data_IF_984201161095
#
_entry.id   IF_984201161095
#
_cell.length_a   1.000
_cell.length_b   1.000
_cell.length_c   1.000
_cell.angle_alpha   90.00
_cell.angle_beta   90.00
_cell.angle_gamma   90.00
#
_symmetry.space_group_name_H-M   'P 1'
#
loop_
_entity.id
_entity.type
_entity.pdbx_description
1 polymer ?
#
# COMPACT_ATOMS: atom_id res chain seq x y z
N UNK A 1 -10.49 24.41 3.63
CA UNK A 1 -9.52 23.47 4.03
C UNK A 1 -10.19 23.00 4.99
N UNK A 2 -10.84 23.07 6.32
CA UNK A 2 -11.73 22.13 7.14
C UNK A 2 -12.60 20.73 6.43
N UNK A 3 -13.30 21.16 5.06
CA UNK A 3 -14.36 19.63 5.29
C UNK A 3 -12.57 18.76 4.05
N UNK A 4 -11.85 19.49 3.54
CA UNK A 4 -11.05 18.96 2.89
C UNK A 4 -9.71 17.71 3.34
N UNK A 5 -9.75 18.17 4.97
CA UNK A 5 -8.83 17.35 6.15
C UNK A 5 -10.00 16.51 6.25
N UNK A 6 -11.38 16.94 6.78
CA UNK A 6 -11.98 15.49 7.23
C UNK A 6 -12.56 14.65 6.07
N UNK A 7 -12.03 14.66 5.00
CA UNK A 7 -12.11 13.64 3.61
C UNK A 7 -11.07 12.92 3.55
N UNK A 8 -9.37 13.65 4.20
CA UNK A 8 -8.54 13.08 4.01
C UNK A 8 -8.47 12.41 5.44
N UNK A 9 -8.98 12.52 6.14
CA UNK A 9 -9.03 11.43 7.63
C UNK A 9 -9.81 10.06 7.13
N UNK A 10 -11.07 10.55 6.74
CA UNK A 10 -11.85 9.46 6.38
C UNK A 10 -10.90 8.63 5.38
N UNK A 11 -10.56 8.63 4.18
CA UNK A 11 -10.33 7.96 3.08
C UNK A 11 -8.56 7.56 3.87
N UNK A 12 -7.96 8.14 4.39
CA UNK A 12 -6.29 8.19 5.00
C UNK A 12 -6.75 6.49 6.62
N UNK A 13 -7.95 6.73 6.72
CA UNK A 13 -7.96 5.79 7.80
C UNK A 13 -8.69 4.70 7.22
N UNK A 14 -9.78 4.72 6.04
CA UNK A 14 -9.56 3.41 5.27
C UNK A 14 -8.27 2.71 4.53
N UNK A 15 -6.87 3.49 4.46
CA UNK A 15 -6.02 2.85 3.54
C UNK A 15 -5.29 1.99 5.02
N UNK A 16 -5.59 2.82 6.61
CA UNK A 16 -4.79 2.13 7.48
C UNK A 16 -5.47 0.94 7.72
N UNK A 17 -6.59 1.11 7.32
CA UNK A 17 -7.29 -0.28 7.96
C UNK A 17 -7.28 -1.54 7.14
N UNK A 18 -6.74 -1.21 5.71
CA UNK A 18 -6.47 -2.28 4.68
C UNK A 18 -4.92 -2.97 5.58
N UNK A 19 -3.83 -1.97 5.64
CA UNK A 19 -2.80 -1.76 5.93
C UNK A 19 -2.48 -2.75 7.59
N UNK A 20 -3.05 -2.23 8.87
CA UNK A 20 -3.65 -3.27 9.58
C UNK A 20 -4.02 -4.71 8.93
N UNK A 21 -5.24 -4.27 8.42
CA UNK A 21 -5.07 -6.35 7.75
C UNK A 21 -4.57 -7.16 7.33
N UNK A 22 -3.48 -6.23 6.57
CA UNK A 22 -2.29 -7.07 5.99
C UNK A 22 -1.18 -7.27 6.96
N UNK A 23 -1.12 -6.83 7.96
CA UNK A 23 -0.35 -6.41 9.06
C UNK A 23 -1.00 -8.37 9.79
N UNK A 24 -2.22 -8.09 10.28
CA UNK A 24 -2.55 -9.08 10.98
C UNK A 24 -2.46 -10.39 10.01
N UNK A 25 -2.78 -10.60 9.31
CA UNK A 25 -2.28 -11.68 7.52
C UNK A 25 -0.71 -12.13 8.06
N UNK A 26 0.20 -10.65 7.87
CA UNK A 26 1.34 -11.12 8.01
C UNK A 26 2.10 -12.05 9.20
N UNK A 27 1.03 -12.20 10.29
CA UNK A 27 1.71 -12.85 11.36
C UNK A 27 1.32 -14.73 10.66
N UNK A 28 0.62 -14.94 10.11
CA UNK A 28 0.77 -15.95 9.76
C UNK A 28 1.94 -16.93 9.23
N UNK A 29 2.09 -18.45 9.23
CA UNK A 29 3.71 -18.43 8.72
C UNK A 29 3.82 -18.88 7.42
N UNK A 30 2.28 -18.97 6.31
CA UNK A 30 2.82 -18.33 5.25
C UNK A 30 2.13 -17.23 4.66
N UNK A 31 1.81 -16.70 4.02
CA UNK A 31 1.87 -15.19 3.51
C UNK A 31 0.66 -15.49 2.92
N UNK A 32 -0.61 -15.06 3.18
CA UNK A 32 -1.79 -15.57 2.16
C UNK A 32 -1.73 -14.77 0.41
N UNK A 33 -1.13 -13.70 0.34
CA UNK A 33 -1.28 -14.02 -0.82
C UNK A 33 0.49 -13.92 -1.74
N UNK A 34 0.98 -15.12 -0.89
CA UNK A 34 2.25 -15.98 -1.73
C UNK A 34 2.03 -16.66 -2.67
N UNK A 35 0.09 -17.43 -2.14
CA UNK A 35 0.33 -18.66 -3.15
C UNK A 35 -1.78 -17.98 -3.50
N UNK A 36 -1.39 -19.02 -4.66
CA UNK A 36 -3.23 -19.43 -5.86
C UNK A 36 -3.62 -20.40 -5.17
N UNK A 37 -3.47 -21.25 -3.86
CA UNK A 37 -4.45 -22.16 -3.61
C UNK A 37 -5.50 -21.52 -1.88
N UNK A 38 -5.95 -20.54 -1.86
CA UNK A 38 -7.03 -19.93 -1.88
C UNK A 38 -8.44 -20.44 -2.08
N UNK A 39 -9.56 -19.49 -1.22
CA UNK A 39 -10.94 -19.72 -1.13
C UNK A 39 -10.81 -18.42 -2.96
N UNK A 40 -10.42 -17.36 -2.68
CA UNK A 40 -10.84 -16.17 -3.18
C UNK A 40 -10.08 -15.93 -4.29
N UNK A 41 -9.16 -17.20 -4.61
CA UNK A 41 -8.23 -17.35 -5.75
C UNK A 41 -9.50 -17.57 -7.09
N UNK A 42 -9.13 -17.02 -8.25
CA UNK A 42 -9.53 -17.29 -9.39
C UNK A 42 -8.89 -18.32 -10.07
N UNK A 43 -9.21 -19.16 -11.03
CA UNK A 43 -8.84 -20.21 -12.05
C UNK A 43 -7.53 -18.96 -12.87
N UNK A 44 -7.72 -17.66 -12.62
CA UNK A 44 -6.96 -16.52 -13.19
C UNK A 44 -5.34 -16.85 -12.60
N UNK A 45 -5.34 -16.92 -11.35
CA UNK A 45 -4.15 -16.82 -9.84
C UNK A 45 -2.91 -17.51 -10.75
N UNK A 46 -1.67 -16.90 -10.52
CA UNK A 46 -0.52 -18.29 -10.98
C UNK A 46 0.74 -17.49 -9.76
N UNK A 47 1.24 -18.88 -9.60
CA UNK A 47 2.55 -18.28 -8.52
C UNK A 47 3.89 -18.80 -10.04
N UNK A 48 4.57 -17.63 -9.95
CA UNK A 48 5.91 -17.60 -10.73
C UNK A 48 7.23 -17.74 -10.07
N UNK A 49 7.96 -18.57 -10.07
CA UNK A 49 9.40 -19.08 -9.45
C UNK A 49 9.87 -19.00 -10.63
N UNK A 50 11.24 -18.13 -10.75
CA UNK A 50 12.16 -18.47 -11.68
C UNK A 50 12.74 -19.71 -11.66
N UNK A 51 13.27 -19.75 -10.26
CA UNK A 51 14.20 -20.84 -10.30
C UNK A 51 13.39 -22.37 -10.42
N UNK A 52 12.12 -22.61 -9.61
CA UNK A 52 11.61 -23.88 -10.11
C UNK A 52 11.16 -23.80 -11.37
N UNK A 53 10.47 -23.29 -12.23
CA UNK A 53 10.53 -22.80 -13.64
C UNK A 53 11.50 -23.31 -14.70
N UNK A 54 12.94 -22.66 -14.75
CA UNK A 54 13.97 -23.14 -15.25
C UNK A 54 14.25 -24.71 -14.60
N UNK A 55 13.90 -25.08 -13.61
CA UNK A 55 13.93 -26.63 -13.35
C UNK A 55 13.33 -27.12 -14.01
N UNK A 56 12.07 -27.04 -13.82
CA UNK A 56 10.92 -27.94 -14.81
C UNK A 56 10.73 -27.94 -15.89
N UNK A 57 11.40 -27.18 -16.76
CA UNK A 57 11.41 -26.60 -18.39
C UNK A 57 12.71 -28.03 -18.53
N UNK A 58 13.70 -27.69 -17.68
CA UNK A 58 15.52 -28.71 -17.70
C UNK A 58 14.89 -30.14 -17.99
N UNK A 59 13.58 -30.73 -16.96
CA UNK A 59 13.10 -31.81 -17.02
C UNK A 59 11.73 -32.00 -17.73
N UNK A 60 11.89 -31.24 -18.72
CA UNK A 60 10.53 -31.28 -19.61
C UNK A 60 8.91 -31.69 -18.84
N UNK A 61 8.74 -30.99 -17.82
CA UNK A 61 7.89 -31.29 -16.59
C UNK A 61 6.66 -29.99 -17.47
N UNK A 62 5.47 -30.11 -17.11
CA UNK A 62 4.79 -29.03 -17.38
C UNK A 62 4.41 -28.67 -15.89
N UNK A 63 4.56 -27.15 -15.57
CA UNK A 63 4.28 -26.29 -14.73
C UNK A 63 2.82 -26.09 -14.35
N UNK A 64 2.02 -26.50 -13.39
CA UNK A 64 0.93 -26.22 -13.38
C UNK A 64 0.90 -24.93 -12.53
N UNK A 65 -0.52 -24.64 -12.28
CA UNK A 65 -0.69 -22.76 -12.13
C UNK A 65 -0.49 -22.44 -10.55
N UNK A 66 -0.68 -23.35 -10.00
CA UNK A 66 0.15 -23.15 -8.44
C UNK A 66 1.44 -23.32 -8.20
N UNK A 67 2.16 -23.36 -9.08
CA UNK A 67 4.07 -23.20 -9.09
C UNK A 67 4.91 -24.58 -9.09
N UNK A 68 4.07 -25.76 -9.11
CA UNK A 68 4.09 -27.23 -8.89
C UNK A 68 4.40 -27.68 -10.68
N UNK A 69 5.96 -28.54 -10.38
CA UNK A 69 5.98 -28.91 -11.67
C UNK A 69 5.66 -30.38 -11.65
N UNK A 70 5.14 -30.87 -12.83
CA UNK A 70 4.69 -32.29 -13.10
C UNK A 70 5.50 -32.73 -14.43
N UNK A 71 6.05 -34.01 -14.00
CA UNK A 71 6.92 -34.61 -14.71
C UNK A 71 6.26 -36.02 -15.52
N UNK A 72 5.71 -35.98 -14.68
CA UNK A 72 4.48 -37.94 -15.17
C UNK A 72 3.15 -37.46 -15.67
N UNK A 73 2.78 -38.11 -16.56
CA UNK A 73 1.77 -37.69 -18.14
C UNK A 73 0.71 -38.50 -17.45
N UNK A 74 0.66 -39.47 -16.48
CA UNK A 74 0.18 -40.27 -16.16
C UNK A 74 -1.08 -39.33 -14.82
N UNK A 75 -0.17 -38.66 -14.33
CA UNK A 75 -0.74 -37.65 -13.42
C UNK A 75 -1.63 -36.38 -13.86
N UNK A 76 -1.21 -35.82 -15.03
CA UNK A 76 -1.91 -34.90 -15.75
C UNK A 76 -2.93 -35.26 -16.15
N UNK A 77 -3.10 -36.60 -16.72
CA UNK A 77 -4.65 -37.55 -16.98
C UNK A 77 -5.41 -37.86 -15.75
N UNK A 78 -5.08 -37.78 -15.09
CA UNK A 78 -5.92 -37.85 -13.47
C UNK A 78 -6.09 -36.52 -12.81
N UNK A 79 -5.73 -35.16 -13.88
CA UNK A 79 -6.14 -33.87 -13.27
C UNK A 79 -7.45 -33.56 -14.50
N UNK A 80 -7.97 -33.63 -15.64
CA UNK A 80 -8.54 -33.69 -16.89
C UNK A 80 -9.81 -32.68 -16.51
N UNK A 81 -9.81 -32.02 -15.37
CA UNK A 81 -11.14 -31.38 -15.40
C UNK A 81 -10.49 -30.06 -14.47
N UNK A 82 -9.42 -30.04 -14.13
CA UNK A 82 -8.94 -28.73 -13.67
C UNK A 82 -7.58 -28.01 -13.76
N UNK A 83 -7.26 -27.13 -14.08
CA UNK A 83 -6.14 -26.41 -14.85
C UNK A 83 -4.71 -26.85 -14.93
N UNK A 84 -4.89 -27.43 -15.77
CA UNK A 84 -3.55 -27.84 -16.62
C UNK A 84 -3.08 -26.52 -17.91
N UNK A 85 -2.15 -25.52 -17.65
CA UNK A 85 -1.87 -24.34 -18.74
C UNK A 85 -0.50 -24.81 -19.33
N UNK A 86 -0.38 -25.09 -20.43
CA UNK A 86 1.06 -25.26 -20.77
C UNK A 86 1.97 -23.91 -20.84
N UNK A 87 2.25 -23.35 -19.87
CA UNK A 87 2.54 -22.54 -19.59
C UNK A 87 3.89 -22.55 -20.16
N UNK A 88 4.08 -21.10 -21.54
CA UNK A 88 5.38 -21.29 -21.99
C UNK A 88 6.22 -19.98 -21.86
N UNK A 89 5.44 -18.89 -21.29
CA UNK A 89 5.84 -17.76 -21.25
C UNK A 89 4.79 -17.07 -20.42
N UNK A 90 4.97 -15.94 -19.44
CA UNK A 90 4.38 -15.85 -18.50
C UNK A 90 3.89 -14.13 -18.72
N UNK A 91 2.74 -14.06 -19.50
CA UNK A 91 1.95 -13.35 -20.13
C UNK A 91 1.10 -12.74 -18.90
N UNK A 92 1.06 -11.07 -18.86
CA UNK A 92 0.56 -10.19 -18.20
C UNK A 92 -1.17 -10.05 -17.79
N UNK A 93 -1.31 -10.45 -19.44
CA UNK A 93 -3.07 -10.36 -19.74
C UNK A 93 -3.57 -11.25 -19.44
N UNK A 94 -2.76 -12.86 -19.44
CA UNK A 94 -3.16 -13.88 -18.48
C UNK A 94 -3.47 -14.35 -17.69
N UNK A 95 -2.20 -14.07 -17.25
CA UNK A 95 -2.06 -14.18 -15.63
C UNK A 95 -2.62 -13.18 -14.65
N UNK A 96 -3.12 -13.48 -13.85
CA UNK A 96 -2.93 -12.42 -12.63
C UNK A 96 -1.78 -12.63 -11.27
N UNK A 97 -1.62 -11.65 -10.42
CA UNK A 97 -0.35 -12.37 -9.28
C UNK A 97 -1.58 -12.32 -8.14
N UNK A 98 -0.92 -13.46 -7.46
CA UNK A 98 -1.65 -13.77 -6.12
C UNK A 98 -1.72 -12.46 -4.70
N UNK A 99 -1.20 -11.77 -5.24
CA UNK A 99 -1.47 -10.55 -4.17
C UNK A 99 -2.41 -9.63 -4.92
N UNK A 100 -2.32 -9.56 -6.38
CA UNK A 100 -3.31 -8.57 -6.67
C UNK A 100 -4.74 -9.25 -6.54
N UNK A 101 -5.08 -10.21 -6.79
CA UNK A 101 -6.21 -11.08 -6.04
C UNK A 101 -6.76 -10.89 -4.62
N UNK A 102 -5.32 -11.01 -4.01
CA UNK A 102 -5.91 -10.91 -1.99
C UNK A 102 -6.12 -9.25 -1.86
N UNK A 103 -5.29 -8.06 -2.43
CA UNK A 103 -6.25 -7.21 -2.43
C UNK A 103 -7.79 -6.61 -3.01
N UNK A 104 -7.97 -7.33 -4.62
CA UNK A 104 -9.00 -7.13 -5.36
C UNK A 104 -9.98 -7.70 -4.62
N UNK A 105 -9.81 -9.11 -4.06
CA UNK A 105 -11.39 -10.14 -3.61
C UNK A 105 -11.16 -10.14 -2.91
N UNK A 106 -9.88 -10.25 -1.67
CA UNK A 106 -9.85 -10.18 -0.34
C UNK A 106 -10.46 -9.00 0.32
N UNK A 107 -9.61 -8.37 0.17
CA UNK A 107 -9.23 -6.96 0.89
C UNK A 107 -10.67 -6.13 0.60
N UNK A 108 -10.58 -5.73 -0.55
CA UNK A 108 -11.48 -5.22 -1.16
C UNK A 108 -13.14 -5.30 -1.52
N UNK A 109 -12.83 -7.01 -1.77
CA UNK A 109 -14.31 -7.35 -2.46
C UNK A 109 -14.81 -6.87 -3.43
N UNK A 110 -14.33 -6.96 -4.50
CA UNK A 110 -14.69 -5.68 -5.78
C UNK A 110 -15.73 -6.65 -6.52
N UNK A 111 -17.30 -5.97 -6.14
CA UNK A 111 -18.40 -6.26 -6.62
C UNK A 111 -18.06 -6.37 -7.80
N UNK A 112 -18.72 -6.85 -9.34
CA UNK A 112 -18.79 -6.56 -10.74
C UNK A 112 -19.09 -5.91 -11.26
N UNK A 113 -20.08 -5.28 -10.11
CA UNK A 113 -21.35 -4.38 -10.62
C UNK A 113 -21.83 -3.13 -10.00
N UNK A 114 -21.45 -1.37 -10.33
CA UNK A 114 -21.86 -0.66 -9.19
C UNK A 114 -23.62 -0.57 -8.60
N UNK A 115 -24.10 -1.24 -9.47
CA UNK A 115 -25.90 -1.04 -8.70
C UNK A 115 -25.93 -1.86 -7.52
N UNK A 116 -25.24 -3.05 -7.45
CA UNK A 116 -25.57 -3.74 -5.82
C UNK A 116 -24.92 -3.55 -5.11
N UNK A 117 -24.90 -2.77 -3.75
CA UNK A 117 -24.57 -2.29 -2.56
C UNK A 117 -24.08 -3.43 -1.52
N UNK A 118 -22.49 -3.70 -2.42
CA UNK A 118 -22.51 -5.11 -1.48
C UNK A 118 -22.33 -5.18 -0.16
N UNK A 119 -21.99 -6.26 0.67
CA UNK A 119 -22.25 -6.29 2.42
C UNK A 119 -20.73 -5.79 2.78
N UNK A 120 -21.29 -5.06 3.93
CA UNK A 120 -19.81 -4.75 4.80
C UNK A 120 -19.23 -5.38 5.17
N UNK A 121 -17.59 -5.32 4.71
CA UNK A 121 -16.80 -6.16 5.45
C UNK A 121 -16.33 -5.85 6.93
N UNK A 122 -17.12 -6.95 7.78
CA UNK A 122 -16.77 -6.70 9.22
C UNK A 122 -15.36 -6.97 9.85
N UNK A 123 -14.53 -7.86 9.24
CA UNK A 123 -13.21 -7.74 9.66
C UNK A 123 -12.76 -6.05 9.40
N UNK A 124 -12.78 -5.60 8.21
CA UNK A 124 -11.96 -4.02 8.19
C UNK A 124 -12.91 -3.12 8.65
N UNK A 125 -14.09 -3.21 8.60
CA UNK A 125 -14.75 -2.45 10.09
C UNK A 125 -14.25 -2.61 10.92
N UNK A 126 -13.73 -3.65 11.43
CA UNK A 126 -13.21 -3.59 12.94
C UNK A 126 -11.66 -3.08 12.76
N UNK A 127 -11.02 -3.28 11.43
CA UNK A 127 -9.88 -2.79 11.41
C UNK A 127 -10.05 -1.00 11.33
N UNK A 128 -11.06 -0.82 11.00
CA UNK A 128 -11.15 0.53 11.13
C UNK A 128 -11.63 0.92 12.43
N UNK A 129 -11.87 0.44 13.05
CA UNK A 129 -12.15 0.81 14.33
C UNK A 129 -11.49 0.50 15.39
N UNK A 130 -10.09 -0.10 15.01
CA UNK A 130 -8.67 -0.07 15.66
C UNK A 130 -7.87 1.30 15.22
N UNK A 131 -7.97 1.74 14.10
CA UNK A 131 -7.39 2.11 14.18
C UNK A 131 -7.71 3.73 14.35
N UNK A 132 -9.12 4.00 14.47
CA UNK A 132 -9.74 5.13 15.35
C UNK A 132 -9.47 5.38 16.62
N UNK A 133 -9.67 3.76 17.20
CA UNK A 133 -8.81 4.11 18.94
C UNK A 133 -7.12 4.24 19.33
N UNK A 134 -7.07 4.00 17.93
CA UNK A 134 -5.27 4.45 18.34
C UNK A 134 -5.10 5.82 17.73
N UNK A 135 -5.56 6.51 17.12
CA UNK A 135 -5.60 7.74 16.65
C UNK A 135 -6.05 8.71 17.83
N UNK A 136 -7.05 8.14 18.51
CA UNK A 136 -7.70 8.83 19.50
C UNK A 136 -6.84 8.62 21.35
N UNK A 137 -6.06 7.57 21.11
CA UNK A 137 -4.96 7.54 22.42
C UNK A 137 -3.78 8.16 21.76
N UNK A 138 -3.43 8.56 20.87
CA UNK A 138 -2.61 9.52 20.50
C UNK A 138 -2.78 10.61 20.36
N UNK A 139 -4.31 11.32 20.18
CA UNK A 139 -4.35 12.78 20.42
C UNK A 139 -5.02 12.97 21.86
N UNK A 140 -4.77 11.85 22.52
CA UNK A 140 -6.16 11.86 24.29
C UNK A 140 -5.11 12.84 25.00
N UNK A 141 -4.03 13.13 25.14
CA UNK A 141 -3.69 14.35 25.67
C UNK A 141 -2.79 15.62 25.20
N UNK A 142 -3.49 15.83 24.02
CA UNK A 142 -3.36 16.60 22.93
C UNK A 142 -2.08 16.78 22.07
N UNK A 143 -1.56 17.56 21.85
CA UNK A 143 -0.03 18.05 21.15
C UNK A 143 1.04 17.44 22.06
N UNK A 144 1.14 17.39 23.29
CA UNK A 144 1.88 16.87 23.96
C UNK A 144 2.21 15.27 24.41
N UNK A 145 1.16 14.39 23.79
CA UNK A 145 1.02 13.16 23.56
C UNK A 145 1.40 12.66 22.05
N UNK A 146 0.81 13.81 21.10
CA UNK A 146 0.81 13.44 19.59
C UNK A 146 2.27 13.99 19.51
N UNK A 147 2.86 14.58 19.78
CA UNK A 147 4.26 15.00 19.85
C UNK A 147 5.43 13.72 20.12
N UNK A 148 5.02 13.23 21.45
CA UNK A 148 5.76 12.03 21.83
C UNK A 148 5.68 10.91 21.04
N UNK A 149 4.65 10.25 20.69
CA UNK A 149 4.31 9.39 20.02
C UNK A 149 4.99 9.42 18.25
N UNK A 150 4.57 10.58 17.95
CA UNK A 150 4.99 11.03 16.61
C UNK A 150 6.86 11.14 16.66
N UNK A 151 7.56 11.16 17.88
CA UNK A 151 9.27 10.58 17.39
C UNK A 151 8.96 8.91 17.01
N UNK A 152 8.44 8.50 17.72
CA UNK A 152 8.53 6.67 17.42
C UNK A 152 7.86 6.13 16.42
N UNK A 153 6.96 6.99 15.89
CA UNK A 153 6.41 6.96 14.52
C UNK A 153 7.08 7.83 13.44
N UNK A 154 7.65 8.59 13.66
CA UNK A 154 8.57 9.24 12.71
C UNK A 154 9.85 7.90 12.42
N UNK A 155 10.98 7.88 13.24
CA UNK A 155 11.80 6.98 13.31
C UNK A 155 11.96 5.95 13.05
N UNK A 156 10.76 4.93 13.69
CA UNK A 156 10.48 3.74 13.17
C UNK A 156 10.64 3.43 11.59
N UNK A 157 9.75 4.06 10.76
CA UNK A 157 9.62 4.02 9.60
C UNK A 157 11.08 4.15 8.53
N UNK A 158 11.73 5.02 9.12
CA UNK A 158 13.03 5.32 8.43
C UNK A 158 14.14 4.08 8.63
N UNK A 159 14.36 3.07 10.27
CA UNK A 159 14.56 2.10 10.41
C UNK A 159 14.41 0.83 9.21
N UNK A 160 12.88 0.93 9.66
CA UNK A 160 12.53 -0.23 8.35
C UNK A 160 12.96 0.23 7.40
N UNK A 161 13.08 1.22 6.68
CA UNK A 161 12.64 1.77 5.48
C UNK A 161 14.17 1.25 4.84
N UNK A 162 15.02 2.00 5.69
CA UNK A 162 16.80 1.36 5.52
C UNK A 162 17.10 0.23 5.29
N UNK A 163 16.38 -0.93 6.32
CA UNK A 163 16.67 -2.35 6.33
C UNK A 163 16.14 -2.83 5.05
N UNK A 164 14.83 -2.50 4.35
CA UNK A 164 14.43 -3.19 3.22
C UNK A 164 15.07 -2.33 2.23
N UNK A 165 15.65 -1.48 2.21
CA UNK A 165 16.22 -0.43 1.27
C UNK A 165 17.37 -1.52 1.22
N UNK A 166 18.58 -1.70 1.70
CA UNK A 166 19.85 -2.52 1.53
C UNK A 166 19.53 -4.55 1.01
N UNK A 167 18.38 -4.60 2.10
CA UNK A 167 18.00 -5.71 1.60
C UNK A 167 17.41 -5.83 -0.41
N UNK A 168 16.75 -4.70 -0.69
CA UNK A 168 16.41 -5.21 -2.19
C UNK A 168 17.85 -5.11 -3.05
N UNK A 169 18.83 -4.28 -2.47
CA UNK A 169 20.03 -3.78 -3.34
C UNK A 169 20.73 -4.77 -3.47
N UNK A 170 20.30 -5.71 -2.84
CA UNK A 170 21.46 -7.27 -2.26
C UNK A 170 20.83 -8.11 -3.22
N UNK A 171 19.52 -8.16 -3.79
CA UNK A 171 18.94 -8.75 -4.98
C UNK A 171 19.23 -8.41 -6.60
N UNK A 172 19.42 -9.75 -6.90
CA UNK A 172 19.39 -9.87 -8.57
C UNK A 172 18.04 -8.91 -9.19
N UNK A 173 18.63 -8.18 -10.41
CA UNK A 173 17.71 -7.27 -11.09
C UNK A 173 17.73 -6.13 -10.52
N UNK A 174 17.49 -5.59 -9.29
CA UNK A 174 17.21 -4.78 -8.12
C UNK A 174 17.87 -3.49 -9.01
N UNK A 175 19.41 -3.64 -9.26
CA UNK A 175 19.86 -2.45 -9.73
C UNK A 175 19.64 -2.17 -11.14
N UNK A 176 18.88 -2.95 -12.41
CA UNK A 176 18.36 -2.89 -13.39
C UNK A 176 17.62 -1.65 -13.45
N UNK A 177 16.44 -2.28 -12.11
CA UNK A 177 15.26 -1.09 -12.06
C UNK A 177 15.69 -0.14 -11.08
N UNK A 178 16.82 0.52 -10.61
CA UNK A 178 17.24 1.59 -9.89
C UNK A 178 18.01 2.37 -11.08
N UNK A 179 18.85 1.18 -12.26
CA UNK A 179 19.18 2.15 -12.96
C UNK A 179 18.20 3.33 -14.15
N UNK A 180 17.21 2.61 -14.38
CA UNK A 180 16.17 2.66 -15.18
C UNK A 180 14.92 4.12 -14.73
N UNK A 181 15.50 4.14 -13.18
CA UNK A 181 15.18 5.52 -12.52
C UNK A 181 15.95 6.36 -12.49
N UNK A 182 17.28 6.54 -12.56
CA UNK A 182 17.78 7.54 -12.99
C UNK A 182 18.34 7.53 -14.11
N UNK A 183 17.68 6.75 -15.14
CA UNK A 183 18.12 7.33 -16.75
C UNK A 183 16.95 8.38 -17.32
N UNK A 184 17.54 9.67 -17.34
CA UNK A 184 16.26 10.74 -17.88
C UNK A 184 16.10 10.76 -19.12
N UNK A 185 14.77 10.60 -20.04
CA UNK A 185 14.20 10.96 -20.99
C UNK A 185 13.71 12.15 -21.37
N UNK A 186 14.72 13.39 -21.71
CA UNK A 186 14.41 14.56 -21.91
C UNK A 186 13.51 14.81 -22.76
N UNK A 187 12.85 13.76 -23.18
CA UNK A 187 11.60 14.14 -24.58
C UNK A 187 10.69 14.75 -23.38
N UNK A 188 10.42 13.94 -22.25
CA UNK A 188 9.10 14.22 -21.66
C UNK A 188 9.48 15.43 -20.96
N UNK A 189 10.89 16.04 -20.83
CA UNK A 189 10.89 17.60 -20.39
C UNK A 189 10.41 18.91 -20.75
N UNK A 190 9.91 19.10 -21.98
CA UNK A 190 9.38 19.95 -23.14
C UNK A 190 7.61 19.38 -23.11
N UNK A 191 7.15 18.82 -22.31
CA UNK A 191 5.52 18.65 -22.36
C UNK A 191 4.86 19.32 -21.03
N UNK A 192 4.35 20.23 -21.15
CA UNK A 192 3.94 21.16 -19.80
C UNK A 192 2.94 20.26 -18.92
N UNK A 193 2.39 18.78 -19.29
CA UNK A 193 1.77 18.29 -18.51
C UNK A 193 2.36 17.80 -17.06
N UNK A 194 3.80 17.03 -17.24
CA UNK A 194 5.04 17.06 -16.51
C UNK A 194 5.62 18.27 -15.70
N UNK A 195 5.43 19.07 -16.12
CA UNK A 195 5.53 19.99 -14.46
C UNK A 195 4.48 20.74 -14.33
N UNK A 196 3.02 20.07 -14.76
CA UNK A 196 2.26 20.10 -13.71
C UNK A 196 1.90 19.30 -13.10
N UNK A 197 2.05 18.28 -13.14
CA UNK A 197 2.07 16.97 -12.48
C UNK A 197 3.30 17.26 -11.45
N UNK A 198 4.91 17.20 -11.54
CA UNK A 198 5.50 17.59 -10.35
C UNK A 198 5.26 18.72 -9.56
N UNK A 199 4.72 20.29 -10.13
CA UNK A 199 4.09 20.65 -9.53
C UNK A 199 3.38 21.08 -8.10
N UNK A 200 1.83 19.63 -9.04
CA UNK A 200 1.49 18.96 -7.87
C UNK A 200 1.54 17.79 -6.81
N UNK A 201 2.66 16.99 -7.19
CA UNK A 201 3.57 16.39 -6.50
C UNK A 201 3.92 17.19 -5.17
N UNK A 202 4.49 18.24 -5.09
CA UNK A 202 5.80 18.79 -4.64
C UNK A 202 4.56 19.68 -3.37
N UNK A 203 3.21 19.93 -4.24
CA UNK A 203 1.95 20.92 -3.43
C UNK A 203 1.68 19.91 -1.66
N UNK A 204 0.88 18.65 -2.66
CA UNK A 204 1.06 17.61 -1.74
C UNK A 204 1.71 17.02 -0.66
N UNK A 205 3.13 16.55 -1.22
CA UNK A 205 3.98 16.47 -0.53
C UNK A 205 4.01 17.29 0.92
N UNK A 206 4.36 18.58 0.47
CA UNK A 206 4.82 19.15 1.61
C UNK A 206 3.25 19.65 2.52
N UNK A 207 1.98 19.00 1.85
CA UNK A 207 0.57 19.64 2.77
C UNK A 207 0.62 21.16 2.54
N UNK A 208 1.14 21.76 1.80
CA UNK A 208 1.04 23.31 1.85
C UNK A 208 -0.53 23.83 1.46
N UNK A 209 -0.72 24.72 2.46
CA UNK A 209 -1.51 25.50 2.94
C UNK A 209 -3.04 24.87 3.50
N UNK A 210 -2.79 23.51 4.15
CA UNK A 210 -3.73 22.75 4.31
C UNK A 210 -3.94 22.96 6.17
N UNK A 211 -2.93 23.98 6.66
CA UNK A 211 -3.50 24.84 8.11
C UNK A 211 -2.55 23.79 9.12
N UNK A 212 -2.51 22.37 8.73
CA UNK A 212 -1.93 21.32 9.51
C UNK A 212 -0.28 21.71 9.86
N UNK A 213 -0.17 22.60 9.15
CA UNK A 213 1.78 22.82 9.92
C UNK A 213 1.66 24.21 10.09
N UNK A 214 2.40 25.15 10.94
CA UNK A 214 2.81 25.93 11.41
C UNK A 214 4.27 26.40 10.85
N UNK A 215 5.06 26.42 10.18
CA UNK A 215 5.84 26.56 9.67
C UNK A 215 6.87 27.76 9.71
N UNK A 216 7.65 28.22 10.59
CA UNK A 216 8.71 29.09 10.60
C UNK A 216 9.31 29.08 9.41
N UNK A 217 9.62 30.52 8.90
CA UNK A 217 10.64 30.57 7.76
C UNK A 217 11.64 29.77 7.65
N UNK A 218 12.77 29.65 9.05
CA UNK A 218 13.94 28.92 8.76
C UNK A 218 13.65 27.62 9.16
N UNK A 219 12.61 26.63 9.63
CA UNK A 219 12.67 25.54 9.53
C UNK A 219 11.97 24.88 8.36
N UNK A 220 11.37 25.77 7.42
CA UNK A 220 11.11 25.28 6.17
C UNK A 220 11.70 24.84 5.03
N UNK A 221 13.23 25.36 5.00
CA UNK A 221 14.32 25.27 3.98
C UNK A 221 14.63 23.42 4.60
N UNK A 222 14.67 23.34 5.91
CA UNK A 222 15.00 21.85 6.13
C UNK A 222 13.67 21.45 6.03
N UNK A 223 12.44 21.32 6.28
CA UNK A 223 11.61 20.48 6.24
C UNK A 223 11.48 19.90 3.89
N UNK A 224 11.75 20.86 3.55
CA UNK A 224 11.49 20.70 2.51
C UNK A 224 12.93 19.87 1.39
N UNK A 225 13.89 20.31 2.51
CA UNK A 225 15.30 19.51 2.17
C UNK A 225 14.81 17.91 2.13
N UNK A 226 14.54 17.75 3.63
CA UNK A 226 14.04 16.42 4.09
C UNK A 226 13.18 15.37 3.22
N UNK A 227 11.93 16.23 2.74
CA UNK A 227 11.36 15.77 1.69
C UNK A 227 11.45 15.63 0.67
N UNK A 228 12.34 16.01 -0.52
CA UNK A 228 13.13 15.79 -1.29
C UNK A 228 13.97 14.49 -1.59
N UNK A 229 14.69 14.58 -0.42
CA UNK A 229 15.85 13.44 0.13
C UNK A 229 14.60 12.28 0.35
N UNK A 230 13.99 12.53 0.89
CA UNK A 230 12.94 10.95 1.49
C UNK A 230 12.06 10.78 0.39
N UNK A 231 11.51 11.41 -0.58
CA UNK A 231 11.15 11.19 -2.12
C UNK A 231 11.56 10.31 -2.90
N UNK A 232 13.11 10.70 -2.85
CA UNK A 232 13.99 10.26 -3.82
C UNK A 232 14.86 9.13 -3.52
N UNK A 233 14.76 9.14 -1.76
CA UNK A 233 15.29 7.25 -1.71
C UNK A 233 13.91 6.34 -1.52
N UNK A 234 12.44 6.80 -1.59
CA UNK A 234 11.40 6.14 -1.44
C UNK A 234 11.01 5.45 -2.70
N UNK A 235 11.26 6.46 -4.36
CA UNK A 235 11.22 6.23 -5.42
C UNK A 235 12.39 5.01 -5.29
N UNK A 236 13.64 5.45 -4.89
CA UNK A 236 14.73 4.47 -5.15
C UNK A 236 14.56 2.51 -4.57
N UNK A 237 14.09 2.46 -3.28
CA UNK A 237 13.54 1.43 -2.80
C UNK A 237 12.27 1.05 -3.95
N UNK A 238 11.16 1.61 -4.33
CA UNK A 238 10.41 1.07 -5.48
C UNK A 238 11.01 0.40 -6.38
N UNK A 239 11.50 1.58 -6.76
CA UNK A 239 12.51 0.73 -8.11
C UNK A 239 13.28 -0.38 -8.12
N UNK A 240 13.61 -0.13 -7.02
CA UNK A 240 15.00 -1.45 -6.54
C UNK A 240 13.94 -2.60 -6.42
N UNK A 241 12.86 -3.02 -5.52
CA UNK A 241 11.75 -3.97 -5.46
C UNK A 241 11.12 -4.34 -6.85
N UNK A 242 10.96 -3.42 -7.64
CA UNK A 242 10.02 -3.52 -9.00
C UNK A 242 11.31 -4.05 -9.93
N UNK A 243 12.58 -3.49 -10.16
CA UNK A 243 13.96 -4.46 -10.60
C UNK A 243 13.52 -5.91 -10.10
N UNK A 244 13.53 -6.06 -8.83
CA UNK A 244 14.18 -7.68 -8.47
C UNK A 244 12.88 -8.35 -9.06
N UNK A 245 11.27 -7.77 -8.72
CA UNK A 245 9.90 -8.57 -9.37
C UNK A 245 9.91 -8.86 -10.84
N UNK A 246 10.46 -8.15 -11.51
CA UNK A 246 10.68 -8.13 -12.99
C UNK A 246 11.56 -9.18 -13.48
N UNK A 247 12.59 -9.18 -12.70
CA UNK A 247 13.95 -10.57 -12.88
C UNK A 247 13.61 -11.66 -12.62
N UNK A 248 12.43 -11.91 -11.63
CA UNK A 248 12.14 -13.08 -11.12
C UNK A 248 10.30 -13.40 -11.71
N UNK A 249 9.65 -12.11 -12.04
CA UNK A 249 8.83 -12.81 -13.60
C UNK A 249 9.25 -12.51 -15.03
N UNK A 250 10.87 -12.85 -15.21
CA UNK A 250 11.02 -13.04 -16.68
C UNK A 250 10.40 -12.01 -17.45
N UNK A 251 9.73 -10.50 -16.95
CA UNK A 251 9.59 -9.79 -17.74
C UNK A 251 10.54 -8.09 -17.88
N UNK A 252 10.64 -7.93 -19.36
CA UNK A 252 10.84 -6.37 -19.38
C UNK A 252 10.31 -5.47 -18.89
N UNK A 253 11.31 -5.09 -17.90
CA UNK A 253 10.99 -3.36 -17.19
C UNK A 253 9.74 -2.80 -17.94
N UNK A 254 10.27 -2.74 -19.75
CA UNK A 254 9.16 -2.10 -20.51
C UNK A 254 7.89 -1.96 -20.29
N UNK A 255 7.48 -3.39 -20.27
CA UNK A 255 6.13 -3.92 -20.09
C UNK A 255 5.62 -4.17 -18.81
N UNK A 256 6.08 -3.91 -17.67
CA UNK A 256 5.57 -3.58 -16.50
C UNK A 256 4.51 -2.35 -16.91
N UNK A 257 3.26 -2.75 -16.52
CA UNK A 257 2.51 -1.78 -16.38
C UNK A 257 2.57 -1.00 -14.88
N UNK A 258 3.39 0.18 -14.47
CA UNK A 258 3.42 1.38 -13.24
C UNK A 258 1.72 1.61 -13.26
N UNK A 259 0.93 0.60 -12.88
CA UNK A 259 -0.57 1.13 -11.74
C UNK A 259 0.13 1.77 -10.75
N UNK A 260 -0.05 3.28 -10.81
CA UNK A 260 -0.10 4.06 -9.63
C UNK A 260 -0.56 4.12 -8.15
N UNK A 261 -0.27 4.84 -7.17
CA UNK A 261 -0.95 4.43 -5.88
C UNK A 261 -0.89 3.79 -5.00
N UNK A 262 -1.88 3.08 -4.94
CA UNK A 262 -2.05 2.53 -3.69
C UNK A 262 -2.03 0.80 -4.02
N UNK A 263 -1.88 0.63 -5.57
CA UNK A 263 -1.70 -0.87 -6.23
C UNK A 263 -0.06 -0.74 -5.78
N UNK A 264 1.05 0.00 -5.90
CA UNK A 264 2.55 -0.17 -5.59
C UNK A 264 2.65 -0.65 -4.25
N UNK A 265 1.98 -0.22 -3.17
CA UNK A 265 1.94 -0.90 -1.77
C UNK A 265 1.26 -1.59 -1.69
N UNK A 266 0.07 -1.90 -2.07
CA UNK A 266 -0.66 -3.16 -1.42
C UNK A 266 -0.47 -4.62 -2.50
N UNK A 267 -0.24 -4.73 -3.54
CA UNK A 267 -0.20 -5.47 -4.77
C UNK A 267 1.20 -5.47 -5.00
N UNK A 268 2.25 -4.67 -5.58
CA UNK A 268 3.68 -4.94 -6.22
C UNK A 268 4.81 -5.17 -5.03
N UNK A 269 4.46 -4.43 -3.61
CA UNK A 269 5.71 -4.50 -3.22
C UNK A 269 5.38 -5.24 -2.03
N UNK A 270 4.21 -6.16 -1.25
CA UNK A 270 4.09 -7.17 -0.46
C UNK A 270 4.28 -8.45 -1.83
N UNK A 271 4.08 -8.45 -2.88
CA UNK A 271 4.42 -9.38 -4.44
C UNK A 271 5.78 -9.30 -3.97
N UNK A 272 6.83 -8.68 -4.16
CA UNK A 272 8.33 -8.80 -4.09
C UNK A 272 8.99 -9.24 -2.30
N UNK A 273 8.37 -8.79 -1.97
CA UNK A 273 8.84 -9.07 -0.61
C UNK A 273 8.00 -10.57 -0.46
N UNK A 274 7.25 -11.13 -0.78
CA UNK A 274 6.60 -12.48 -0.82
C UNK A 274 7.42 -13.79 -0.87
N UNK A 275 8.52 -13.14 -1.89
CA UNK A 275 9.40 -13.78 -2.86
C UNK A 275 10.79 -13.86 -1.97
N UNK A 276 10.75 -13.07 -0.79
CA UNK A 276 12.30 -13.07 -0.34
C UNK A 276 12.13 -14.27 1.04
N UNK A 277 13.59 -14.70 1.22
CA UNK A 277 13.45 -15.89 2.30
C UNK A 277 13.09 -15.40 3.32
N UNK A 278 12.15 -16.07 4.25
CA UNK A 278 11.66 -15.26 5.84
C UNK A 278 10.77 -14.58 5.34
N UNK A 279 10.13 -14.28 4.50
CA UNK A 279 9.16 -13.69 3.93
C UNK A 279 7.85 -12.75 4.71
N UNK A 280 7.67 -13.68 6.03
CA UNK A 280 6.78 -13.15 7.13
C UNK A 280 7.21 -11.89 8.21
N UNK A 281 8.63 -12.09 7.82
CA UNK A 281 9.45 -10.76 9.04
C UNK A 281 9.18 -9.56 8.73
N UNK A 282 9.55 -9.58 6.83
CA UNK A 282 10.15 -8.33 5.77
C UNK A 282 8.68 -7.67 6.15
N UNK A 283 7.53 -8.47 5.72
CA UNK A 283 5.99 -8.16 5.55
C UNK A 283 5.52 -7.41 6.79
N UNK A 284 5.95 -8.46 7.74
CA UNK A 284 5.36 -7.64 9.47
C UNK A 284 6.50 -6.08 9.34
N UNK A 285 7.57 -6.09 9.24
CA UNK A 285 8.27 -4.97 9.10
C UNK A 285 7.58 -3.76 8.13
N UNK A 286 7.16 -4.37 6.74
CA UNK A 286 7.14 -3.22 5.68
C UNK A 286 5.29 -2.78 6.27
N UNK A 287 4.47 -3.37 7.03
CA UNK A 287 3.45 -2.49 7.54
C UNK A 287 3.16 -2.32 8.25
N UNK A 288 4.12 -2.15 9.69
CA UNK A 288 4.63 -1.68 11.02
C UNK A 288 4.82 -0.11 9.86
N UNK A 289 5.75 -0.06 9.22
CA UNK A 289 6.42 1.37 8.34
C UNK A 289 4.98 1.92 8.26
N UNK A 290 4.13 0.77 6.74
CA UNK A 290 3.05 1.50 6.07
C UNK A 290 1.90 2.28 7.20
N UNK A 291 1.33 1.58 8.02
CA UNK A 291 0.68 1.49 9.21
C UNK A 291 1.30 3.17 10.32
N UNK A 292 2.37 3.47 10.20
CA UNK A 292 3.21 4.33 11.32
C UNK A 292 3.00 5.65 10.56
N UNK A 293 3.76 5.68 9.30
CA UNK A 293 3.16 6.84 7.89
C UNK A 293 2.00 7.06 7.95
N UNK A 294 0.86 6.26 7.88
CA UNK A 294 -0.42 6.89 7.81
C UNK A 294 -0.92 7.30 9.19
N UNK A 295 -0.74 6.43 10.23
CA UNK A 295 -1.33 7.47 11.49
C UNK A 295 -0.71 8.41 11.80
N UNK A 296 0.51 8.93 11.70
CA UNK A 296 1.22 9.70 11.67
C UNK A 296 0.58 11.30 11.01
N UNK A 297 0.00 10.94 9.58
CA UNK A 297 -0.66 12.18 9.12
C UNK A 297 -2.10 11.97 9.65
N UNK A 298 -2.79 10.69 9.64
CA UNK A 298 -4.24 10.99 10.19
C UNK A 298 -3.73 11.69 11.69
N UNK A 299 -3.03 11.61 12.12
CA UNK A 299 -3.50 11.98 13.82
C UNK A 299 -3.14 13.49 13.64
N UNK A 300 -2.12 14.25 12.68
CA UNK A 300 -2.23 15.73 12.24
C UNK A 300 -3.07 16.10 11.82
N UNK A 301 -3.85 15.60 10.70
CA UNK A 301 -5.14 15.91 10.15
C UNK A 301 -6.53 16.01 11.09
N UNK A 302 -6.08 14.73 12.26
CA UNK A 302 -7.23 14.95 13.22
C UNK A 302 -7.05 16.44 14.18
N UNK A 303 -6.42 15.99 14.17
CA UNK A 303 -6.01 17.01 15.45
C UNK A 303 -5.97 18.80 14.81
N UNK A 304 -5.79 18.75 13.63
CA UNK A 304 -5.99 20.29 12.55
C UNK A 304 -7.63 20.26 12.51
N UNK A 305 -8.51 19.08 12.53
CA UNK A 305 -10.04 19.79 12.40
C UNK A 305 -10.52 19.90 14.13
N UNK A 306 -10.16 19.10 15.05
CA UNK A 306 -10.65 19.32 16.45
C UNK A 306 -9.77 20.63 17.05
N UNK A 307 -8.54 21.03 16.66
CA UNK A 307 -8.16 22.19 16.67
C UNK A 307 -9.49 23.71 16.26
N UNK A 308 -9.50 23.23 14.98
CA UNK A 308 -9.93 24.32 14.41
C UNK A 308 -11.58 24.34 14.81
N UNK A 309 -12.04 23.32 15.39
CA UNK A 309 -13.69 23.45 15.91
C UNK A 309 -13.46 24.09 17.37
N UNK A 310 -12.34 24.02 18.30
CA UNK A 310 -12.08 24.22 19.35
C UNK A 310 -11.56 25.72 19.38
N UNK A 311 -11.41 26.50 18.36
CA UNK A 311 -10.39 28.05 17.86
C UNK A 311 -11.59 28.41 17.89
N UNK A 312 -12.95 28.02 17.15
CA UNK A 312 -14.38 28.46 16.66
C UNK A 312 -15.28 28.77 17.96
N UNK A 313 -15.10 27.99 19.26
CA UNK A 313 -16.16 28.02 19.66
C UNK A 313 -15.28 27.78 21.08
N UNK A 314 -14.38 28.72 21.50
CA UNK A 314 -12.93 28.85 22.13
C UNK A 314 -14.15 28.60 23.72
N UNK A 315 -14.67 29.46 24.39
CA UNK A 315 -15.24 29.17 25.94
C UNK A 315 -16.10 27.98 26.08
N UNK A 316 -16.80 27.47 25.11
CA UNK A 316 -17.29 26.10 25.59
C UNK A 316 -16.74 24.22 25.56
N UNK A 317 -15.39 24.69 23.97
CA UNK A 317 -15.19 23.58 23.38
C UNK A 317 -14.03 23.41 24.17
N UNK A 318 -13.07 24.51 24.05
CA UNK A 318 -11.85 24.08 24.73
C UNK A 318 -11.37 23.74 25.50
N UNK A 319 -12.21 24.17 27.07
CA UNK A 319 -12.20 23.21 28.32
C UNK A 319 -12.17 21.20 28.00
N UNK A 320 -12.99 21.20 26.84
CA UNK A 320 -13.59 19.81 27.27
C UNK A 320 -13.32 18.86 25.74
N UNK A 321 -11.94 19.76 25.03
CA UNK A 321 -11.06 19.48 24.19
C UNK A 321 -11.34 17.46 23.85
N UNK A 322 -11.22 16.79 25.12
CA UNK A 322 -11.11 15.57 24.81
C UNK A 322 -12.45 14.88 24.47
N UNK A 323 -13.80 15.43 24.55
CA UNK A 323 -14.72 14.95 24.13
C UNK A 323 -15.26 15.94 22.85
N UNK A 324 -14.72 16.56 22.36
CA UNK A 324 -14.97 16.95 20.92
C UNK A 324 -13.93 16.02 19.97
N UNK A 325 -12.68 15.77 20.19
CA UNK A 325 -11.84 14.75 20.15
C UNK A 325 -12.53 13.57 19.94
N UNK A 326 -13.31 13.14 20.59
CA UNK A 326 -13.68 11.63 21.08
C UNK A 326 -15.10 11.38 20.02
N UNK A 327 -15.75 12.58 20.01
CA UNK A 327 -17.04 12.73 19.34
C UNK A 327 -16.92 13.04 17.81
N UNK A 328 -15.09 13.90 17.27
CA UNK A 328 -14.95 13.76 15.91
C UNK A 328 -14.29 12.59 15.65
N UNK A 329 -13.34 11.52 16.29
CA UNK A 329 -13.28 9.78 15.90
C UNK A 329 -14.45 8.85 16.05
N UNK A 330 -15.43 9.08 16.47
CA UNK A 330 -16.86 8.85 16.59
C UNK A 330 -17.48 8.59 15.33
N UNK A 331 -17.29 10.31 14.82
CA UNK A 331 -18.47 10.76 13.63
C UNK A 331 -17.32 10.17 11.92
N UNK A 332 -16.42 10.29 12.39
CA UNK A 332 -15.25 9.97 11.29
C UNK A 332 -15.30 8.30 10.83
N UNK A 333 -15.34 7.54 12.00
CA UNK A 333 -15.42 6.24 11.93
C UNK A 333 -17.06 5.56 11.44
N UNK A 334 -17.89 6.34 11.97
CA UNK A 334 -19.21 6.21 11.22
C UNK A 334 -19.51 6.58 9.79
N UNK A 335 -18.56 7.73 9.14
CA UNK A 335 -18.25 8.18 7.62
C UNK A 335 -17.18 7.60 7.20
N UNK A 336 -16.54 6.32 7.62
CA UNK A 336 -15.83 5.73 7.16
C UNK A 336 -16.42 4.10 7.16
N UNK A 337 -17.26 3.86 7.36
CA UNK A 337 -18.22 2.30 7.04
C UNK A 337 -18.48 2.04 5.99
N UNK A 338 -19.20 3.56 5.17
CA UNK A 338 -19.18 2.96 3.77
C UNK A 338 -18.16 2.79 2.79
N UNK A 339 -17.09 3.38 3.53
CA UNK A 339 -15.45 2.89 2.66
C UNK A 339 -15.10 1.65 2.84
N UNK A 340 -16.09 0.51 3.70
CA UNK A 340 -15.71 -0.80 3.98
C UNK A 340 -16.67 -1.76 3.46
N UNK A 341 -17.43 -0.86 2.25
CA UNK A 341 -18.31 -1.55 1.12
C UNK A 341 -17.26 -1.78 0.16
N UNK A 342 -18.19 -2.99 -0.84
CA UNK A 342 -17.51 -3.37 -1.97
C UNK A 342 -17.40 -2.48 -3.27
N UNK A 343 -18.33 -1.49 -3.45
CA UNK A 343 -18.35 -0.54 -3.88
C UNK A 343 -18.12 0.96 -4.32
N UNK A 344 -18.01 1.15 -2.91
CA UNK A 344 -17.78 2.76 -2.99
C UNK A 344 -16.08 2.67 -3.01
N UNK A 345 -15.42 2.15 -2.70
CA UNK A 345 -14.23 1.92 -3.56
C UNK A 345 -13.39 2.08 -4.69
N UNK A 346 -14.58 1.54 -6.17
CA UNK A 346 -14.31 1.45 -7.17
C UNK A 346 -14.47 3.43 -7.89
N UNK A 347 -15.43 4.11 -7.03
CA UNK A 347 -15.56 4.94 -7.18
C UNK A 347 -14.79 5.98 -6.93
N UNK A 348 -13.70 5.74 -5.85
CA UNK A 348 -12.56 6.43 -5.67
C UNK A 348 -11.39 6.24 -6.02
N UNK A 349 -10.89 5.20 -6.81
CA UNK A 349 -10.00 4.51 -7.49
C UNK A 349 -9.97 4.82 -9.07
N UNK A 350 -11.18 4.80 -9.49
CA UNK A 350 -11.39 4.79 -11.09
C UNK A 350 -11.28 6.79 -11.48
N UNK A 351 -11.41 7.87 -10.26
CA UNK A 351 -11.42 8.90 -10.62
C UNK A 351 -9.63 9.28 -10.51
N UNK A 352 -8.91 8.13 -10.38
CA UNK A 352 -7.34 8.70 -10.07
C UNK A 352 -6.95 8.33 -11.52
N UNK A 353 -7.37 7.50 -12.42
CA UNK A 353 -6.12 7.09 -13.35
C UNK A 353 -7.19 8.08 -14.84
#
# INVERSE_FOLDING_TARGET
MFLVSCIICIYYSAVAAWALSYFVSSLKFALPWATCDNDWNSIRCSVWNRDSVANCFLQNGTLLRNGSCVTDPEYLLAYDNLTVLEITSFDIDEHLLPSAEYFHKEILMVSSRFDKIGSIHWHLALCLLVVWFIVFLCAFKGVKSSGKAAYVAVFTPYVIFCVLFVRFLTLPGSLTGLVYFFIPNWKFMTDLKVWGTAAVQVFYSLLCCTGEVKIICRDAWFLCFVDIITSVLCAALIFSAVGFLCYELELPLEKFNFKGGVQLVFIYLPEAIAKLPVAPIYSILYFVMVISIILTTTNIATEAVVSAICDEFPERLRRNHRHVLAFACVIFYALGIPLCTAVIFILLTRSIC
#
